data_IF_757851579427
#
_entry.id   IF_757851579427
#
_cell.length_a   1.000
_cell.length_b   1.000
_cell.length_c   1.000
_cell.angle_alpha   90.00
_cell.angle_beta   90.00
_cell.angle_gamma   90.00
#
_symmetry.space_group_name_H-M   'P 1'
#
loop_
_entity.id
_entity.type
_entity.pdbx_description
1 polymer ?
#
# COMPACT_ATOMS: atom_id res chain seq x y z
N UNK A 1 -11.59 7.24 -10.78
CA UNK A 1 -9.99 5.92 -10.68
C UNK A 1 -10.39 4.53 -10.95
N UNK A 2 -9.24 3.94 -11.54
CA UNK A 2 -9.18 2.45 -11.41
C UNK A 2 -8.38 2.43 -10.70
N UNK A 3 -8.48 1.26 -9.39
CA UNK A 3 -7.25 0.63 -8.82
C UNK A 3 -6.38 -0.61 -9.89
N UNK A 4 -5.45 -0.93 -10.01
CA UNK A 4 -4.55 -1.90 -10.41
C UNK A 4 -4.21 -2.28 -9.16
N UNK A 5 -4.54 -3.91 -9.12
CA UNK A 5 -3.93 -4.59 -8.34
C UNK A 5 -3.20 -5.49 -8.35
N UNK A 6 -2.26 -6.11 -8.10
CA UNK A 6 -0.91 -6.52 -8.60
C UNK A 6 -0.95 -7.37 -7.38
N UNK A 7 -0.24 -8.67 -7.56
CA UNK A 7 -0.30 -9.55 -5.90
C UNK A 7 1.19 -10.63 -6.44
N UNK A 8 1.46 -10.95 -5.21
CA UNK A 8 2.59 -11.96 -5.32
C UNK A 8 1.80 -13.31 -5.78
N UNK A 9 1.08 -13.80 -5.91
CA UNK A 9 0.21 -15.17 -6.11
C UNK A 9 -0.44 -14.94 -7.35
N UNK A 10 -0.23 -14.08 -8.01
CA UNK A 10 -1.21 -13.73 -9.28
C UNK A 10 -0.62 -13.26 -10.90
N UNK A 11 0.75 -13.12 -10.44
CA UNK A 11 1.73 -12.33 -11.44
C UNK A 11 1.55 -13.08 -12.76
N UNK A 12 1.58 -12.61 -14.22
CA UNK A 12 1.74 -12.53 -15.30
C UNK A 12 3.03 -13.95 -15.45
N UNK A 13 2.55 -14.91 -16.51
CA UNK A 13 3.35 -16.89 -16.29
C UNK A 13 5.17 -15.85 -16.48
N UNK A 14 4.85 -15.11 -17.80
CA UNK A 14 6.75 -14.75 -17.94
C UNK A 14 7.35 -14.07 -16.74
N UNK A 15 6.66 -13.23 -16.24
CA UNK A 15 6.95 -12.86 -15.33
C UNK A 15 7.22 -13.53 -13.68
N UNK A 16 6.41 -14.30 -13.49
CA UNK A 16 6.49 -15.54 -12.65
C UNK A 16 7.72 -16.44 -12.42
N UNK A 17 7.77 -16.84 -14.17
CA UNK A 17 8.89 -17.50 -14.02
C UNK A 17 10.50 -17.27 -14.79
N UNK A 18 10.76 -15.92 -14.05
CA UNK A 18 11.77 -15.22 -14.07
C UNK A 18 12.47 -15.57 -12.58
N UNK A 19 13.59 -16.46 -12.85
CA UNK A 19 14.31 -16.86 -11.38
C UNK A 19 15.99 -15.99 -11.17
N UNK A 20 15.52 -15.36 -12.24
CA UNK A 20 17.13 -14.16 -12.60
C UNK A 20 16.30 -13.04 -11.17
N UNK A 21 14.70 -12.84 -11.09
CA UNK A 21 14.31 -11.64 -10.00
C UNK A 21 13.70 -12.20 -8.76
N UNK A 22 14.43 -11.25 -7.74
CA UNK A 22 13.48 -11.00 -6.44
C UNK A 22 11.86 -11.15 -6.36
N UNK A 23 11.55 -11.07 -5.35
CA UNK A 23 9.46 -11.12 -5.45
C UNK A 23 9.33 -9.50 -5.77
N UNK A 24 10.02 -8.60 -5.01
CA UNK A 24 9.61 -7.28 -5.07
C UNK A 24 10.12 -6.94 -6.74
N UNK A 25 11.08 -7.34 -7.17
CA UNK A 25 11.52 -7.19 -8.30
C UNK A 25 10.37 -7.34 -9.36
N UNK A 26 9.94 -8.43 -9.20
CA UNK A 26 8.54 -9.10 -10.18
C UNK A 26 7.48 -8.34 -9.73
N UNK A 27 7.06 -8.09 -8.92
CA UNK A 27 6.15 -7.08 -8.38
C UNK A 27 6.02 -5.45 -9.01
N UNK A 28 7.35 -5.07 -9.00
CA UNK A 28 7.12 -3.79 -9.77
C UNK A 28 7.17 -4.01 -11.15
N UNK A 29 8.29 -4.85 -11.76
CA UNK A 29 7.90 -5.25 -13.02
C UNK A 29 6.29 -5.32 -13.38
N UNK A 30 5.74 -6.13 -13.11
CA UNK A 30 4.41 -6.52 -13.31
C UNK A 30 3.06 -5.26 -12.85
N UNK A 31 3.83 -4.33 -12.32
CA UNK A 31 2.72 -2.82 -11.89
C UNK A 31 3.39 -1.87 -12.94
N UNK A 32 3.97 -1.68 -13.09
CA UNK A 32 4.64 -0.84 -14.52
C UNK A 32 4.33 -0.91 -15.50
N UNK A 33 4.37 -2.71 -15.52
CA UNK A 33 3.89 -3.08 -17.03
C UNK A 33 2.29 -3.01 -17.13
N UNK A 34 1.38 -3.05 -16.26
CA UNK A 34 -0.24 -3.10 -15.61
C UNK A 34 -0.29 -1.32 -16.09
N UNK A 35 0.79 -0.15 -15.18
CA UNK A 35 0.76 0.75 -15.44
C UNK A 35 0.55 1.98 -17.31
N UNK A 36 1.40 1.62 -17.74
CA UNK A 36 1.87 1.48 -19.21
C UNK A 36 0.83 1.43 -19.79
N UNK A 37 0.56 0.08 -20.07
CA UNK A 37 -0.87 -0.31 -20.07
C UNK A 37 -1.73 0.32 -20.66
N UNK A 38 -2.83 1.35 -19.19
CA UNK A 38 -3.34 2.23 -19.25
C UNK A 38 -3.04 3.41 -19.83
N UNK A 39 -2.05 3.58 -19.81
CA UNK A 39 -0.97 5.41 -19.72
C UNK A 39 -1.14 4.89 -21.88
N UNK A 40 -0.84 4.13 -22.33
CA UNK A 40 -0.24 4.12 -23.59
C UNK A 40 -1.93 3.99 -24.40
N UNK A 41 -2.94 3.92 -23.56
CA UNK A 41 -4.97 4.16 -23.92
C UNK A 41 -4.91 5.55 -23.74
N UNK A 42 -3.93 6.03 -23.39
CA UNK A 42 -4.77 7.66 -22.70
C UNK A 42 -5.70 7.48 -21.41
N UNK A 43 -5.57 6.92 -20.18
CA UNK A 43 -5.74 6.52 -18.89
C UNK A 43 -4.88 6.70 -17.95
N UNK A 44 -5.07 7.86 -17.47
CA UNK A 44 -4.54 7.95 -16.09
C UNK A 44 -4.65 8.54 -14.90
N UNK A 45 -5.93 8.09 -15.09
CA UNK A 45 -6.68 7.70 -13.49
C UNK A 45 -6.82 6.88 -12.61
N UNK A 46 -5.40 6.04 -12.29
CA UNK A 46 -5.32 5.06 -11.73
C UNK A 46 -4.94 5.20 -10.66
N UNK A 47 -4.64 4.20 -9.32
CA UNK A 47 -4.36 3.69 -8.04
C UNK A 47 -3.43 2.51 -8.03
N UNK A 48 -2.37 2.58 -7.36
CA UNK A 48 -1.54 1.12 -7.84
C UNK A 48 -1.60 0.62 -6.36
N UNK A 49 -1.70 -1.10 -6.76
CA UNK A 49 -1.78 -1.78 -4.98
C UNK A 49 -0.98 -2.57 -5.52
N UNK A 50 0.61 -2.82 -4.81
CA UNK A 50 1.09 -4.16 -5.17
C UNK A 50 1.11 -5.24 -3.58
N UNK A 51 0.82 -5.93 -3.59
CA UNK A 51 0.97 -6.53 -2.00
C UNK A 51 0.88 -7.97 -1.95
N UNK A 52 2.01 -8.24 -1.16
CA UNK A 52 2.22 -9.30 -0.80
C UNK A 52 2.18 -9.60 0.26
N UNK A 53 2.53 -11.20 1.37
CA UNK A 53 2.47 -11.77 2.24
C UNK A 53 3.16 -11.20 3.60
N UNK A 54 4.46 -10.87 3.13
CA UNK A 54 5.59 -10.66 3.70
C UNK A 54 5.75 -8.89 3.99
N UNK A 55 5.68 -8.77 4.96
CA UNK A 55 6.30 -7.26 5.39
C UNK A 55 7.67 -6.66 4.64
N UNK A 56 8.15 -7.52 4.75
CA UNK A 56 9.99 -7.03 4.32
C UNK A 56 9.56 -7.15 2.59
N UNK A 57 8.84 -7.85 1.91
CA UNK A 57 8.42 -7.52 0.11
C UNK A 57 7.88 -6.76 -0.20
N UNK A 58 6.95 -6.50 0.71
CA UNK A 58 6.14 -5.17 0.65
C UNK A 58 6.96 -3.76 0.92
N UNK A 59 7.78 -3.57 2.14
CA UNK A 59 8.29 -2.45 1.91
C UNK A 59 9.16 -2.33 0.98
N UNK A 60 10.14 -3.10 0.46
CA UNK A 60 10.97 -2.89 -0.75
C UNK A 60 9.92 -2.99 -1.84
N UNK A 61 8.45 -3.67 -2.75
CA UNK A 61 7.94 -3.49 -3.30
C UNK A 61 7.81 -2.20 -3.29
N UNK A 62 7.37 -1.62 -2.21
CA UNK A 62 6.61 -0.27 -1.92
C UNK A 62 7.49 0.96 -2.01
N UNK A 63 9.01 0.90 -1.43
CA UNK A 63 10.15 1.64 -1.87
C UNK A 63 10.52 1.82 -3.28
N UNK A 64 10.58 1.19 -4.00
CA UNK A 64 10.75 0.36 -5.66
C UNK A 64 9.74 1.08 -6.29
N UNK A 65 8.72 1.13 -6.31
CA UNK A 65 7.54 1.78 -7.03
C UNK A 65 7.21 3.18 -6.76
N UNK A 66 7.54 3.72 -5.82
CA UNK A 66 7.32 5.56 -5.03
C UNK A 66 9.01 5.56 -5.95
N UNK A 67 9.90 4.86 -6.21
CA UNK A 67 10.63 6.17 -7.03
C UNK A 67 10.72 5.86 -8.93
N UNK A 68 10.37 4.72 -9.03
CA UNK A 68 10.19 4.35 -10.55
C UNK A 68 9.08 4.82 -11.33
N UNK A 69 7.84 4.80 -10.37
CA UNK A 69 6.47 5.26 -11.10
C UNK A 69 5.91 6.73 -10.13
N UNK A 70 6.63 7.80 -9.68
CA UNK A 70 6.18 8.35 -8.73
C UNK A 70 5.08 8.98 -8.83
N UNK A 71 4.34 9.26 -10.34
CA UNK A 71 3.58 9.84 -10.19
C UNK A 71 1.59 9.13 -10.58
N UNK A 72 2.09 8.01 -9.76
CA UNK A 72 1.10 6.84 -9.91
C UNK A 72 0.82 6.80 -8.06
N UNK A 73 -0.65 7.58 -7.25
CA UNK A 73 -0.82 7.13 -6.15
C UNK A 73 -0.92 5.41 -5.78
N UNK A 74 -0.37 5.31 -4.61
CA UNK A 74 -0.22 4.16 -4.26
C UNK A 74 -1.25 3.91 -2.86
N UNK A 75 -1.81 2.32 -3.37
CA UNK A 75 -2.83 2.02 -2.53
C UNK A 75 -2.18 0.69 -1.41
N UNK A 76 -1.78 1.09 -0.29
CA UNK A 76 -0.95 0.28 0.77
C UNK A 76 -1.88 -0.66 1.15
N UNK A 77 -0.78 -2.30 2.12
CA UNK A 77 -1.92 -2.74 2.39
C UNK A 77 -0.43 -4.64 2.54
N UNK A 78 -1.16 -4.66 3.47
CA UNK A 78 -0.53 -6.44 3.77
C UNK A 78 -1.80 -7.53 3.41
N UNK A 79 -1.33 -8.37 2.69
CA UNK A 79 -2.04 -9.55 2.39
C UNK A 79 -2.11 -10.81 3.31
N UNK A 80 -2.85 -11.61 3.44
CA UNK A 80 -2.95 -12.65 4.25
C UNK A 80 -2.16 -12.62 5.78
N UNK A 81 -2.35 -11.77 6.72
CA UNK A 81 -1.49 -11.08 7.73
C UNK A 81 -1.98 -12.31 8.57
N UNK A 82 -2.83 -12.58 8.55
CA UNK A 82 -3.40 -13.80 10.10
C UNK A 82 -4.23 -13.23 10.68
N UNK A 83 -4.17 -14.12 12.25
CA UNK A 83 -5.60 -13.78 12.97
C UNK A 83 -5.46 -12.48 13.01
N UNK A 84 -6.40 -11.84 13.44
CA UNK A 84 -6.62 -9.88 14.31
C UNK A 84 -5.57 -9.68 14.81
N UNK A 85 -5.05 -10.55 16.03
CA UNK A 85 -3.77 -9.97 16.39
C UNK A 85 -2.64 -9.96 15.36
N UNK A 86 -2.53 -10.65 14.57
CA UNK A 86 -0.99 -11.23 13.84
C UNK A 86 -1.26 -10.03 12.69
N UNK A 87 -2.77 -9.95 12.23
CA UNK A 87 -2.75 -9.25 11.53
C UNK A 87 -3.00 -7.42 11.56
N UNK A 88 -3.14 -7.09 12.62
CA UNK A 88 -2.71 -5.96 13.47
C UNK A 88 -1.51 -5.16 13.21
N UNK A 89 -0.61 -6.69 13.88
CA UNK A 89 0.78 -6.27 14.43
C UNK A 89 1.77 -6.47 12.81
N UNK A 90 1.35 -7.19 11.52
CA UNK A 90 1.85 -6.60 10.29
C UNK A 90 1.29 -5.43 9.95
N UNK A 91 0.17 -5.16 9.75
CA UNK A 91 -0.11 -3.82 9.25
C UNK A 91 0.38 -2.64 9.87
N UNK A 92 0.31 -3.03 11.03
CA UNK A 92 0.80 -1.65 12.01
C UNK A 92 2.60 -1.92 11.33
N UNK A 93 3.41 -2.32 11.76
CA UNK A 93 4.70 -2.34 10.94
C UNK A 93 4.76 -2.29 9.67
N UNK A 94 4.47 -2.96 8.92
CA UNK A 94 4.36 -2.58 7.28
C UNK A 94 3.82 -1.28 6.71
N UNK A 95 2.82 -0.81 7.53
CA UNK A 95 2.02 0.66 6.96
C UNK A 95 2.58 1.71 7.43
N UNK A 96 3.14 1.33 9.19
CA UNK A 96 3.42 2.43 9.70
C UNK A 96 5.01 2.79 9.33
N UNK A 97 5.53 1.96 9.11
CA UNK A 97 7.30 2.06 7.98
C UNK A 97 6.95 3.14 6.73
N UNK A 98 6.54 2.29 6.06
CA UNK A 98 5.94 2.95 4.34
C UNK A 98 5.34 4.67 4.55
N UNK A 99 4.56 4.79 5.34
CA UNK A 99 3.93 5.78 6.07
C UNK A 99 4.60 7.05 6.46
N UNK A 100 5.40 6.51 7.74
CA UNK A 100 6.52 7.74 7.96
C UNK A 100 7.86 7.57 6.76
N UNK A 101 7.93 7.11 5.76
CA UNK A 101 8.80 7.41 4.99
C UNK A 101 8.47 8.04 3.91
N UNK A 102 6.64 8.57 4.14
CA UNK A 102 5.57 9.26 2.88
C UNK A 102 5.37 8.58 2.22
N UNK A 103 5.29 7.41 1.96
CA UNK A 103 5.13 6.03 0.92
C UNK A 103 3.55 5.83 1.13
N UNK A 104 3.05 6.44 0.41
CA UNK A 104 1.08 5.65 0.26
C UNK A 104 0.39 6.82 0.25
N UNK A 105 -0.56 6.56 -0.34
CA UNK A 105 -1.90 7.96 -0.57
C UNK A 105 -3.33 7.14 0.04
N UNK A 106 -3.31 6.01 -0.25
CA UNK A 106 -4.27 4.97 0.55
C UNK A 106 -3.68 3.86 1.20
N UNK A 107 -4.73 3.69 2.02
CA UNK A 107 -4.45 1.90 2.53
C UNK A 107 -5.60 1.58 3.14
N UNK A 108 -5.49 -0.29 3.14
CA UNK A 108 -6.55 -0.66 3.32
C UNK A 108 -5.61 -1.83 4.71
N UNK A 109 -6.24 -2.19 5.94
CA UNK A 109 -5.76 -3.40 6.54
C UNK A 109 -6.91 -4.23 6.28
N UNK A 110 -6.48 -5.65 6.59
CA UNK A 110 -7.03 -6.69 6.00
C UNK A 110 -6.93 -7.73 7.36
N UNK A 111 -7.98 -7.68 8.33
CA UNK A 111 -7.83 -9.30 9.26
C UNK A 111 -9.05 -10.29 9.17
N UNK A 112 -8.04 -11.48 9.50
CA UNK A 112 -9.14 -12.94 9.95
C UNK A 112 -10.19 -12.47 10.89
N UNK A 113 -11.15 -11.05 10.59
CA UNK A 113 -12.26 -10.90 11.36
C UNK A 113 -13.04 -10.22 10.80
N UNK A 114 -14.46 -9.46 11.69
CA UNK A 114 -15.16 -9.18 10.97
C UNK A 114 -14.69 -7.70 10.48
N UNK A 115 -15.16 -7.21 8.94
CA UNK A 115 -14.41 -5.80 8.02
C UNK A 115 -14.41 -4.63 8.85
N UNK A 116 -15.95 -4.60 9.98
CA UNK A 116 -15.60 -3.26 11.27
C UNK A 116 -14.61 -2.96 11.73
N UNK A 117 -13.79 -4.23 11.69
CA UNK A 117 -12.91 -3.91 12.79
C UNK A 117 -11.40 -3.38 12.41
N UNK A 118 -11.23 -3.80 10.63
CA UNK A 118 -10.05 -3.27 9.88
C UNK A 118 -9.92 -1.41 10.16
N UNK A 119 -11.50 -0.63 10.16
CA UNK A 119 -10.99 0.85 10.33
C UNK A 119 -9.85 1.56 11.39
N UNK A 120 -10.99 0.87 12.87
CA UNK A 120 -10.19 0.92 14.22
C UNK A 120 -8.55 0.95 14.02
N UNK A 121 -8.24 -0.55 13.23
CA UNK A 121 -6.75 -0.26 13.59
C UNK A 121 -6.16 0.59 12.72
N UNK A 122 -6.78 0.51 11.62
CA UNK A 122 -6.05 1.90 10.18
C UNK A 122 -5.72 3.19 10.90
N UNK A 123 -6.90 3.32 11.36
CA UNK A 123 -7.05 4.99 11.99
C UNK A 123 -5.75 4.59 13.47
N UNK A 124 -5.64 3.90 14.28
CA UNK A 124 -4.99 3.49 15.39
C UNK A 124 -3.31 3.51 14.38
N UNK A 125 -3.17 3.26 13.58
CA UNK A 125 -2.12 3.44 12.51
C UNK A 125 -1.53 4.75 12.35
N UNK A 126 -2.74 5.49 11.55
CA UNK A 126 -2.51 6.41 11.59
C UNK A 126 -2.32 7.96 12.69
N UNK A 127 -2.94 7.45 13.63
CA UNK A 127 -2.53 7.92 15.01
C UNK A 127 -1.31 8.44 15.70
N UNK A 128 -0.70 6.78 15.37
CA UNK A 128 0.42 6.81 16.51
C UNK A 128 1.27 7.62 15.44
N UNK A 129 1.11 7.58 13.78
CA UNK A 129 2.15 8.25 13.74
C UNK A 129 2.09 9.71 13.22
N UNK A 130 0.89 10.43 13.91
CA UNK A 130 0.54 11.73 13.97
C UNK A 130 -0.44 12.42 12.85
N UNK A 131 -0.79 11.24 11.85
CA UNK A 131 -1.33 11.48 10.37
C UNK A 131 -2.54 11.79 10.74
N UNK A 132 -3.14 11.36 11.71
CA UNK A 132 -4.73 11.16 11.60
C UNK A 132 -5.19 12.44 11.62
N UNK A 133 -5.24 13.36 11.00
CA UNK A 133 -5.73 14.70 11.14
C UNK A 133 -6.89 15.09 10.45
N UNK A 134 -7.81 14.44 10.34
CA UNK A 134 -9.00 14.76 10.12
C UNK A 134 -10.15 15.66 11.43
N UNK A 135 -10.84 16.11 10.95
CA UNK A 135 -11.61 17.17 11.51
C UNK A 135 -12.93 15.55 12.12
N UNK A 136 -12.42 14.35 11.95
CA UNK A 136 -13.57 13.50 11.63
C UNK A 136 -12.79 12.52 12.84
N UNK A 137 -11.61 12.84 13.51
CA UNK A 137 -10.84 12.00 14.48
C UNK A 137 -11.36 12.15 15.89
N UNK A 138 -11.71 11.08 16.62
CA UNK A 138 -12.73 11.10 18.01
C UNK A 138 -11.17 11.78 18.97
N UNK A 139 -9.75 11.87 18.52
CA UNK A 139 -8.69 12.02 19.11
C UNK A 139 -8.52 13.90 19.47
N UNK A 140 -7.87 14.34 20.08
CA UNK A 140 -7.61 15.68 20.50
C UNK A 140 -6.39 15.89 19.29
N UNK A 141 -6.91 16.96 18.79
CA UNK A 141 -5.66 17.75 17.53
C UNK A 141 -4.40 17.81 17.76
N UNK A 142 -4.11 17.94 19.03
CA UNK A 142 -2.60 18.28 19.49
C UNK A 142 -1.63 16.64 19.17
N UNK A 143 -2.26 15.68 18.41
CA UNK A 143 -1.65 14.68 17.76
C UNK A 143 -1.13 14.62 16.53
N UNK A 144 -1.31 15.70 16.13
CA UNK A 144 -1.69 16.03 14.54
C UNK A 144 0.12 16.50 13.85
N UNK A 145 0.51 15.64 13.08
CA UNK A 145 2.10 15.63 12.35
C UNK A 145 1.57 15.74 10.84
N UNK A 146 2.13 16.47 9.88
CA UNK A 146 1.76 16.61 8.96
C UNK A 146 2.61 15.95 7.53
N UNK A 147 1.34 15.76 6.28
CA UNK A 147 2.34 15.35 5.14
C UNK A 147 2.53 13.76 5.07
N UNK A 148 0.86 13.35 4.63
CA UNK A 148 1.05 12.19 3.46
C UNK A 148 0.43 13.47 2.28
N UNK A 149 1.66 13.13 1.69
CA UNK A 149 1.57 13.74 0.10
C UNK A 149 0.39 14.10 -0.48
N UNK A 150 0.01 14.95 -0.71
CA UNK A 150 -1.51 15.54 -1.29
C UNK A 150 -1.37 15.10 -2.63
N UNK A 151 -2.85 14.40 -3.16
CA UNK A 151 -3.19 14.07 -4.34
C UNK A 151 -3.12 14.59 -5.15
N UNK A 152 -2.07 14.72 -6.22
CA UNK A 152 -2.58 15.31 -8.01
C UNK A 152 -3.76 15.72 -7.94
N UNK A 153 -4.23 17.42 -8.05
CA UNK A 153 -5.62 17.50 -8.50
C UNK A 153 -5.65 17.32 -9.74
#
# INVERSE_FOLDING_TARGET
>A
AIRIGVNAGSLEQDIAERDDLTQPEKLVMSSERFVKHFEDRGFTNIVLSAKAHSVQTTLDTYRALSREIPHVPLHLGVTEAGTKLQGTIKSSVGLGILLSEGIGDTMRVSLTADPVEEPPVAWGILQSLGXXXGPASPWPRDCLVPHVRPLPG
#
